data_IF_192053522792
#
_entry.id   IF_192053522792
#
_cell.length_a   1.000
_cell.length_b   1.000
_cell.length_c   1.000
_cell.angle_alpha   90.00
_cell.angle_beta   90.00
_cell.angle_gamma   90.00
#
_symmetry.space_group_name_H-M   'P 1'
#
loop_
_entity.id
_entity.type
_entity.pdbx_description
1 polymer ?
#
# COMPACT_ATOMS: atom_id res chain seq x y z
N UNK A 1 -13.84 -40.10 -45.71
CA UNK A 1 -14.18 -39.67 -46.72
C UNK A 1 -15.61 -39.32 -47.11
N UNK A 2 -16.48 -38.97 -47.30
CA UNK A 2 -15.59 -37.35 -47.45
C UNK A 2 -15.64 -36.05 -46.51
N UNK A 3 -15.07 -35.06 -46.02
CA UNK A 3 -14.53 -33.70 -47.02
C UNK A 3 -15.86 -32.96 -47.52
N UNK A 4 -15.46 -31.88 -46.51
CA UNK A 4 -16.12 -30.37 -47.06
C UNK A 4 -15.24 -29.54 -45.92
N UNK A 5 -14.30 -29.30 -46.73
CA UNK A 5 -14.06 -27.58 -46.43
C UNK A 5 -14.88 -26.64 -47.21
N UNK A 6 -14.66 -25.29 -46.57
CA UNK A 6 -14.72 -24.18 -47.65
C UNK A 6 -13.74 -22.89 -46.31
N UNK A 7 -13.05 -22.44 -47.04
CA UNK A 7 -12.76 -21.06 -46.45
C UNK A 7 -13.08 -19.71 -47.70
N UNK A 8 -12.48 -18.68 -47.25
CA UNK A 8 -11.82 -17.05 -47.58
C UNK A 8 -13.46 -16.47 -47.46
N UNK A 9 -13.92 -15.21 -46.43
CA UNK A 9 -13.23 -14.10 -47.31
C UNK A 9 -12.83 -13.38 -46.32
N UNK A 10 -11.41 -12.79 -46.70
CA UNK A 10 -11.16 -11.32 -46.06
C UNK A 10 -11.27 -10.39 -46.64
N UNK A 11 -11.44 -8.94 -46.12
CA UNK A 11 -11.78 -7.92 -46.58
C UNK A 11 -10.56 -7.09 -46.47
N UNK A 12 -9.80 -6.63 -47.65
CA UNK A 12 -8.70 -5.35 -47.22
C UNK A 12 -9.36 -4.30 -47.85
N UNK A 13 -8.92 -3.24 -46.83
CA UNK A 13 -9.22 -1.74 -47.06
C UNK A 13 -7.72 -0.98 -47.59
N UNK A 14 -6.91 -0.99 -48.70
CA UNK A 14 -6.32 -0.23 -48.58
C UNK A 14 -7.27 1.30 -49.49
N UNK A 15 -6.67 2.13 -49.02
CA UNK A 15 -6.75 3.52 -49.74
C UNK A 15 -5.93 4.46 -49.72
N UNK A 16 -5.05 4.83 -50.26
CA UNK A 16 -3.38 5.86 -50.32
C UNK A 16 -3.89 7.36 -50.27
N UNK A 17 -3.14 8.00 -49.79
CA UNK A 17 -2.41 9.06 -50.32
C UNK A 17 -3.44 10.16 -50.57
N UNK A 18 -2.88 11.33 -49.70
CA UNK A 18 -2.19 12.42 -50.38
C UNK A 18 -1.60 13.79 -49.20
N UNK A 19 -0.27 14.05 -49.01
CA UNK A 19 -0.04 15.17 -48.57
C UNK A 19 0.40 16.23 -49.25
N UNK A 20 0.49 17.29 -49.70
CA UNK A 20 1.66 17.87 -49.27
C UNK A 20 1.39 19.78 -48.52
N UNK A 21 2.59 19.99 -47.97
CA UNK A 21 3.49 21.22 -48.26
C UNK A 21 3.02 22.65 -46.56
N UNK A 22 4.19 22.66 -46.27
CA UNK A 22 4.51 23.75 -45.73
C UNK A 22 4.15 25.75 -45.74
N UNK A 23 3.47 26.39 -45.09
CA UNK A 23 3.81 28.09 -45.33
C UNK A 23 4.10 28.28 -43.61
N UNK A 24 4.85 29.13 -43.92
CA UNK A 24 5.37 30.54 -43.04
C UNK A 24 4.15 31.38 -42.53
N UNK A 25 4.85 32.21 -41.50
CA UNK A 25 3.81 33.17 -41.20
C UNK A 25 3.81 33.77 -39.55
N UNK A 26 4.83 34.33 -38.76
CA UNK A 26 4.45 35.84 -38.18
C UNK A 26 3.77 36.53 -38.14
N UNK A 27 2.67 36.03 -36.54
CA UNK A 27 1.60 37.34 -36.10
C UNK A 27 1.64 37.66 -34.69
N UNK A 28 2.42 38.56 -34.17
CA UNK A 28 2.01 39.30 -32.53
C UNK A 28 0.97 39.68 -32.52
N UNK A 29 0.25 39.54 -31.20
CA UNK A 29 -0.86 40.49 -30.54
C UNK A 29 -0.91 39.57 -29.10
N UNK A 30 -0.33 39.81 -28.29
CA UNK A 30 -0.44 41.05 -27.02
C UNK A 30 -2.27 41.24 -26.66
N UNK A 31 -2.60 40.71 -25.90
CA UNK A 31 -3.98 41.49 -24.97
C UNK A 31 -3.53 41.13 -23.09
N UNK A 32 -3.45 42.44 -22.95
CA UNK A 32 -3.83 42.16 -21.27
C UNK A 32 -5.08 41.72 -20.68
N UNK A 33 -5.18 41.36 -19.91
CA UNK A 33 -6.10 41.49 -18.65
C UNK A 33 -5.68 41.74 -17.37
N UNK A 34 -6.00 42.82 -16.72
CA UNK A 34 -5.79 43.10 -15.68
C UNK A 34 -6.82 42.00 -14.76
N UNK A 35 -6.50 41.29 -13.88
CA UNK A 35 -7.90 42.08 -12.18
C UNK A 35 -7.30 41.47 -11.07
N UNK A 36 -6.51 42.91 -10.22
CA UNK A 36 -6.57 42.53 -8.67
C UNK A 36 -8.21 41.92 -8.08
N UNK A 37 -7.70 41.43 -7.33
CA UNK A 37 -8.89 41.43 -6.49
C UNK A 37 -8.17 41.13 -4.14
N UNK A 38 -8.75 42.00 -4.18
CA UNK A 38 -8.68 42.77 -3.06
C UNK A 38 -9.01 41.71 -1.78
N UNK A 39 -8.20 41.82 -0.58
CA UNK A 39 -8.19 42.01 0.62
C UNK A 39 -9.23 41.76 1.30
N UNK A 40 -9.49 40.23 2.21
CA UNK A 40 -9.95 40.92 3.60
C UNK A 40 -10.12 38.80 4.26
N UNK A 41 -9.24 40.15 5.56
CA UNK A 41 -9.02 38.96 7.00
C UNK A 41 -8.56 39.77 8.36
N UNK A 42 -9.83 40.19 8.75
CA UNK A 42 -9.90 41.13 10.13
C UNK A 42 -8.68 40.28 11.27
N UNK A 43 -8.61 41.86 11.94
CA UNK A 43 -7.92 41.82 12.73
C UNK A 43 -8.69 41.73 13.92
N UNK A 44 -8.46 40.45 14.85
CA UNK A 44 -9.12 40.19 15.79
C UNK A 44 -7.98 40.78 17.56
N UNK A 45 -8.04 41.22 18.27
CA UNK A 45 -7.45 41.46 19.32
C UNK A 45 -8.27 40.68 20.42
N UNK A 46 -7.60 39.86 20.93
CA UNK A 46 -8.29 39.99 22.83
C UNK A 46 -7.37 39.48 23.17
N UNK A 47 -6.91 40.22 24.76
CA UNK A 47 -6.09 40.17 25.54
C UNK A 47 -6.41 39.15 26.82
N UNK A 48 -5.53 38.72 27.23
CA UNK A 48 -5.37 38.51 29.20
C UNK A 48 -6.03 37.50 29.66
N UNK A 49 -5.47 36.38 29.41
CA UNK A 49 -6.09 35.56 31.25
C UNK A 49 -4.64 34.91 31.77
N UNK A 50 -4.36 35.66 33.50
CA UNK A 50 -3.77 35.32 34.47
C UNK A 50 -3.52 33.77 34.86
N UNK A 51 -2.79 33.42 34.95
CA UNK A 51 -1.56 32.92 36.38
C UNK A 51 -2.61 32.22 37.05
N UNK A 52 -2.25 30.32 37.57
CA UNK A 52 -2.09 30.24 38.76
C UNK A 52 -1.61 28.89 38.75
N UNK A 53 -0.79 28.42 39.43
CA UNK A 53 0.36 27.44 39.25
C UNK A 53 -0.26 25.96 39.71
N UNK A 54 0.80 24.56 39.72
CA UNK A 54 0.36 23.02 40.17
C UNK A 54 2.01 22.74 40.28
N UNK A 55 2.49 22.26 41.21
CA UNK A 55 3.25 21.58 41.67
C UNK A 55 4.35 20.61 41.22
N UNK A 56 5.27 20.60 41.17
CA UNK A 56 5.97 19.43 40.66
C UNK A 56 6.45 19.32 42.34
N UNK A 57 5.66 16.92 41.88
CA UNK A 57 6.83 16.35 42.78
C UNK A 57 7.72 15.50 42.11
N UNK A 58 8.39 15.18 41.88
CA UNK A 58 10.11 14.46 41.60
C UNK A 58 9.36 13.49 42.68
N UNK A 59 9.71 12.06 42.15
CA UNK A 59 9.68 11.02 42.68
C UNK A 59 10.30 9.92 41.81
N UNK A 60 11.61 9.68 42.15
CA UNK A 60 12.57 8.73 41.23
C UNK A 60 11.84 7.46 41.59
N UNK A 61 11.80 6.09 40.63
CA UNK A 61 11.74 4.92 41.22
C UNK A 61 12.59 3.84 40.27
N UNK A 62 13.44 3.13 40.71
CA UNK A 62 14.51 2.41 39.84
C UNK A 62 14.26 1.36 39.20
N UNK A 63 15.13 1.17 38.52
CA UNK A 63 15.22 -0.85 38.23
C UNK A 63 14.38 -1.90 38.25
N UNK A 64 13.84 -1.80 37.27
CA UNK A 64 14.52 -3.92 37.31
C UNK A 64 14.59 -4.25 36.27
N UNK A 65 15.44 -4.93 36.13
CA UNK A 65 16.35 -5.93 34.93
C UNK A 65 15.70 -7.04 34.64
N UNK A 66 15.79 -7.75 33.61
CA UNK A 66 15.70 -9.05 33.03
C UNK A 66 14.35 -9.33 32.13
N UNK A 67 14.72 -9.59 31.07
CA UNK A 67 15.31 -11.22 30.22
C UNK A 67 15.16 -11.01 28.93
N UNK A 68 16.68 -11.82 28.76
CA UNK A 68 16.81 -11.85 27.30
C UNK A 68 15.95 -13.12 26.88
N UNK A 69 15.38 -12.94 25.74
CA UNK A 69 15.04 -14.32 24.87
C UNK A 69 16.33 -14.96 23.86
N UNK A 70 17.47 -15.32 23.80
CA UNK A 70 18.21 -15.96 23.21
C UNK A 70 17.68 -17.15 22.54
N UNK A 71 17.78 -17.33 21.09
CA UNK A 71 17.93 -18.20 20.16
C UNK A 71 17.75 -19.88 20.56
N UNK A 72 16.76 -20.18 20.05
CA UNK A 72 16.65 -21.59 19.18
C UNK A 72 15.76 -22.35 18.47
N UNK A 73 16.35 -22.48 17.11
CA UNK A 73 16.30 -23.74 16.21
C UNK A 73 14.86 -24.60 16.30
N UNK A 74 14.54 -24.63 14.84
CA UNK A 74 13.44 -25.71 14.67
C UNK A 74 13.11 -26.76 15.33
N UNK A 75 11.77 -26.68 14.64
CA UNK A 75 10.90 -28.06 14.37
C UNK A 75 9.42 -27.80 13.82
N UNK A 76 9.60 -28.54 12.70
CA UNK A 76 8.50 -28.57 11.35
C UNK A 76 7.81 -29.30 12.67
N UNK A 77 6.34 -29.11 12.36
CA UNK A 77 5.67 -30.20 13.32
C UNK A 77 4.08 -29.22 12.17
N UNK A 78 3.86 -30.68 11.23
CA UNK A 78 2.54 -30.58 10.75
C UNK A 78 1.48 -31.44 11.55
N UNK A 79 1.17 -30.37 12.37
CA UNK A 79 -0.14 -30.54 13.25
C UNK A 79 -1.55 -30.45 12.57
N UNK A 80 -1.39 -31.69 11.76
CA UNK A 80 -3.09 -32.04 11.82
C UNK A 80 -4.23 -32.50 12.75
N UNK A 81 -4.62 -30.75 13.21
CA UNK A 81 -5.53 -31.23 14.49
C UNK A 81 -6.07 -29.80 15.15
N UNK A 82 -5.37 -28.42 14.43
CA UNK A 82 -5.37 -27.33 15.33
C UNK A 82 -6.99 -26.70 14.30
N UNK A 83 -7.65 -26.64 15.07
CA UNK A 83 -9.00 -25.57 14.29
C UNK A 83 -8.27 -24.07 13.97
N UNK A 84 -7.62 -23.95 13.83
CA UNK A 84 -6.68 -22.72 13.42
C UNK A 84 -5.39 -22.66 13.10
N UNK A 85 -4.94 -21.89 12.19
CA UNK A 85 -3.45 -22.13 10.99
C UNK A 85 -2.98 -20.73 11.71
N UNK A 86 -1.50 -21.25 12.34
CA UNK A 86 -0.56 -19.95 12.29
C UNK A 86 0.39 -20.03 10.57
N UNK A 87 0.31 -19.22 10.77
CA UNK A 87 1.35 -18.34 9.18
C UNK A 87 1.55 -17.34 9.09
N UNK A 88 2.64 -16.97 8.85
CA UNK A 88 2.96 -15.71 8.28
C UNK A 88 2.94 -15.40 6.92
N UNK A 89 2.64 -14.06 6.75
CA UNK A 89 2.21 -13.44 5.47
C UNK A 89 2.81 -12.17 5.02
N UNK A 90 3.55 -12.04 4.06
CA UNK A 90 4.97 -11.15 3.52
C UNK A 90 4.40 -10.32 2.57
N UNK A 91 4.44 -8.96 2.96
CA UNK A 91 4.07 -8.31 1.71
C UNK A 91 5.14 -7.30 1.23
N UNK A 92 5.51 -7.17 -0.14
CA UNK A 92 6.62 -6.53 -0.65
C UNK A 92 5.96 -5.37 -1.85
N UNK A 93 5.89 -4.15 -1.55
CA UNK A 93 5.14 -2.90 -2.11
C UNK A 93 6.35 -2.20 -3.23
N UNK A 94 6.56 -2.20 -4.53
CA UNK A 94 6.87 -1.53 -5.13
C UNK A 94 6.26 -0.23 -5.99
N UNK A 95 6.61 0.59 -6.68
CA UNK A 95 6.01 1.59 -7.34
C UNK A 95 6.23 1.22 -8.42
N UNK A 96 5.25 1.44 -9.62
CA UNK A 96 5.43 0.85 -11.00
C UNK A 96 5.66 2.71 -11.25
N UNK A 97 6.94 2.97 -11.61
CA UNK A 97 6.69 4.12 -12.51
C UNK A 97 6.61 3.68 -13.98
N UNK A 98 5.81 4.73 -14.19
CA UNK A 98 5.71 4.46 -16.26
C UNK A 98 7.05 4.87 -17.25
N UNK A 99 6.95 5.33 -18.27
CA UNK A 99 7.74 5.47 -18.67
C UNK A 99 8.84 6.41 -18.70
N UNK A 100 8.83 7.09 -17.36
CA UNK A 100 9.98 8.09 -16.59
C UNK A 100 10.58 7.67 -15.69
N UNK A 101 11.58 8.84 -15.06
CA UNK A 101 12.78 8.23 -14.18
C UNK A 101 12.18 8.56 -12.71
N UNK A 102 11.55 7.66 -12.43
CA UNK A 102 10.43 7.34 -11.07
C UNK A 102 11.51 5.83 -10.10
N UNK A 103 11.26 6.21 -9.07
CA UNK A 103 11.97 5.18 -7.88
C UNK A 103 10.85 3.83 -7.99
N UNK A 104 10.94 2.36 -7.91
CA UNK A 104 10.07 1.66 -7.22
C UNK A 104 10.01 1.93 -6.04
N UNK A 105 10.97 2.45 -5.53
CA UNK A 105 10.88 2.46 -3.52
C UNK A 105 10.05 2.91 -3.06
N UNK A 106 9.06 2.09 -2.06
CA UNK A 106 8.06 2.49 -1.28
C UNK A 106 8.98 2.61 0.59
N UNK A 107 8.41 3.62 0.97
CA UNK A 107 8.49 4.27 2.17
C UNK A 107 7.62 4.49 3.17
N UNK A 108 8.16 3.87 4.71
CA UNK A 108 7.40 4.33 6.00
C UNK A 108 8.43 4.89 7.04
N UNK A 109 7.56 5.01 7.97
CA UNK A 109 8.10 6.09 9.43
C UNK A 109 7.30 5.44 10.07
N UNK A 110 8.10 5.25 11.35
CA UNK A 110 7.43 4.80 12.72
C UNK A 110 6.87 5.93 13.54
N UNK A 111 5.93 5.80 13.77
CA UNK A 111 5.08 6.86 14.35
C UNK A 111 4.98 7.06 16.00
N UNK A 112 5.40 5.86 16.18
CA UNK A 112 4.74 5.82 17.64
C UNK A 112 3.45 5.71 18.45
N UNK A 113 3.33 5.92 19.42
CA UNK A 113 1.99 5.69 19.96
C UNK A 113 1.08 6.87 19.33
N UNK A 114 1.23 8.22 18.68
CA UNK A 114 0.90 9.36 18.20
C UNK A 114 -0.55 8.56 17.22
N UNK A 115 -0.30 7.61 16.76
CA UNK A 115 -1.80 6.93 15.86
C UNK A 115 -2.10 5.80 16.41
N UNK A 116 -3.46 5.12 16.06
CA UNK A 116 -3.94 3.63 16.16
C UNK A 116 -2.77 2.83 16.05
N UNK A 117 -1.84 2.69 14.70
CA UNK A 117 -0.51 1.96 14.65
C UNK A 117 0.50 2.83 14.50
N UNK A 118 1.59 1.57 15.16
CA UNK A 118 2.82 2.65 15.17
C UNK A 118 3.58 2.96 13.74
N UNK A 119 2.99 2.63 12.67
CA UNK A 119 4.04 2.36 11.64
C UNK A 119 2.95 3.15 10.44
N UNK A 120 3.23 4.33 9.50
CA UNK A 120 3.23 4.63 8.59
C UNK A 120 3.18 4.50 6.97
N UNK A 121 2.93 3.99 6.31
CA UNK A 121 3.47 3.59 4.89
C UNK A 121 3.47 4.76 3.95
N UNK A 122 4.07 5.26 3.47
CA UNK A 122 4.16 6.55 2.31
C UNK A 122 3.62 6.29 0.87
N UNK A 123 2.25 6.48 0.78
CA UNK A 123 2.43 6.40 -0.76
C UNK A 123 2.06 7.59 -1.31
N UNK A 124 2.41 7.64 -2.81
CA UNK A 124 1.64 8.46 -4.03
C UNK A 124 0.54 8.28 -4.20
N UNK A 125 -0.68 9.42 -4.73
CA UNK A 125 -1.41 9.53 -5.34
C UNK A 125 -1.63 8.96 -6.45
N UNK A 126 -2.20 8.69 -7.46
CA UNK A 126 -2.49 8.37 -9.07
C UNK A 126 -1.26 7.32 -9.48
N UNK A 127 -0.97 6.53 -8.59
CA UNK A 127 0.48 5.65 -9.13
C UNK A 127 -0.20 4.16 -9.38
N UNK A 128 0.80 3.54 -9.45
CA UNK A 128 0.14 1.84 -9.83
C UNK A 128 1.66 1.41 -8.87
N UNK A 129 1.08 0.36 -8.03
CA UNK A 129 1.63 -0.51 -7.09
C UNK A 129 1.66 -1.93 -7.53
N UNK A 130 2.64 -2.59 -7.68
CA UNK A 130 3.00 -4.08 -7.51
C UNK A 130 3.25 -4.46 -6.20
N UNK A 131 2.48 -5.56 -5.85
CA UNK A 131 3.02 -6.39 -4.48
C UNK A 131 2.77 -7.60 -4.66
N UNK A 132 3.86 -7.74 -4.24
CA UNK A 132 4.37 -9.69 -4.17
C UNK A 132 3.53 -9.95 -2.48
N UNK A 133 2.94 -10.75 -2.71
CA UNK A 133 2.68 -11.53 -1.33
C UNK A 133 2.74 -12.73 -0.90
N UNK A 134 3.98 -13.40 -0.01
CA UNK A 134 4.23 -14.58 0.53
C UNK A 134 3.48 -15.22 1.33
N UNK A 135 3.01 -16.42 1.48
CA UNK A 135 2.26 -16.76 2.34
C UNK A 135 2.66 -18.16 3.06
N UNK A 136 3.07 -18.43 4.08
CA UNK A 136 4.01 -19.48 4.93
C UNK A 136 3.51 -20.04 6.12
N UNK A 137 2.82 -21.30 6.15
CA UNK A 137 3.45 -22.48 5.03
C UNK A 137 2.17 -22.38 3.63
N UNK A 138 2.33 -22.95 3.07
CA UNK A 138 1.91 -22.87 1.82
C UNK A 138 0.14 -23.16 1.75
N UNK A 139 -0.26 -21.65 1.97
CA UNK A 139 -2.34 -21.75 1.91
C UNK A 139 -2.89 -20.98 0.59
N UNK A 140 -3.54 -21.61 -0.23
CA UNK A 140 -4.11 -21.06 -0.81
C UNK A 140 -5.16 -20.01 -0.47
N UNK A 141 -5.06 -18.71 -1.90
CA UNK A 141 -5.77 -18.09 -1.56
C UNK A 141 -7.27 -18.25 -2.72
N UNK A 142 -8.05 -17.69 -2.05
CA UNK A 142 -9.35 -17.74 -3.23
C UNK A 142 -10.12 -16.22 -3.44
N UNK A 143 -9.52 -15.20 -2.44
CA UNK A 143 -10.03 -13.69 -2.70
C UNK A 143 -8.86 -12.76 -1.97
N UNK A 144 -8.91 -11.69 -2.63
CA UNK A 144 -7.82 -10.50 -1.98
C UNK A 144 -8.78 -9.17 -2.50
N UNK A 145 -8.81 -8.45 -1.04
CA UNK A 145 -9.06 -6.79 -1.08
C UNK A 145 -8.38 -6.22 -0.64
N UNK A 146 -8.40 -5.01 -1.15
CA UNK A 146 -6.83 -3.90 -0.87
C UNK A 146 -7.97 -2.21 -1.18
N UNK A 147 -7.47 -1.83 0.39
CA UNK A 147 -8.73 -0.38 -0.27
C UNK A 147 -10.29 -0.43 -0.07
N UNK A 148 -10.57 -1.43 0.05
CA UNK A 148 -12.20 -1.54 -0.97
C UNK A 148 -12.06 -2.41 -1.66
N UNK A 149 -11.48 -2.57 -2.72
CA UNK A 149 -11.15 -2.82 -4.28
C UNK A 149 -11.17 -4.53 -4.52
N UNK A 150 -12.02 -5.36 -5.00
CA UNK A 150 -11.11 -6.45 -5.09
C UNK A 150 -10.02 -6.83 -6.22
N UNK A 151 -9.24 -7.48 -6.24
CA UNK A 151 -8.26 -7.45 -6.61
C UNK A 151 -7.62 -8.89 -7.13
N UNK A 152 -8.06 -8.19 -8.37
CA UNK A 152 -7.64 -9.64 -9.29
C UNK A 152 -5.66 -10.18 -8.64
N UNK A 153 -5.22 -11.37 -8.42
CA UNK A 153 -4.01 -11.80 -8.90
C UNK A 153 -3.50 -13.30 -9.11
N UNK A 154 -2.47 -13.10 -9.40
CA UNK A 154 -1.85 -14.56 -9.71
C UNK A 154 -0.85 -14.96 -9.47
N UNK A 155 -1.02 -16.46 -9.29
CA UNK A 155 -0.17 -17.56 -8.52
C UNK A 155 1.09 -17.43 -9.18
N UNK A 156 2.28 -17.28 -9.04
CA UNK A 156 3.64 -16.96 -9.41
C UNK A 156 4.55 -18.01 -9.06
N UNK A 157 4.16 -19.27 -8.21
CA UNK A 157 4.98 -20.45 -7.51
C UNK A 157 5.89 -20.87 -8.56
N UNK A 158 7.48 -21.04 -8.28
CA UNK A 158 8.28 -21.42 -8.82
C UNK A 158 9.27 -21.59 -8.12
N UNK A 159 8.90 -22.15 -6.73
CA UNK A 159 9.94 -21.93 -5.47
C UNK A 159 10.60 -23.09 -5.19
N UNK A 160 11.86 -22.72 -5.20
CA UNK A 160 12.87 -24.41 -4.98
C UNK A 160 12.97 -24.69 -3.81
N UNK A 161 11.95 -23.67 -2.77
CA UNK A 161 11.19 -24.50 -1.31
C UNK A 161 10.33 -24.58 -1.37
N UNK A 162 9.33 -25.87 -1.52
CA UNK A 162 8.30 -25.88 -0.83
C UNK A 162 7.64 -25.36 0.22
N UNK A 163 7.84 -24.83 0.79
CA UNK A 163 7.06 -24.28 2.15
C UNK A 163 6.24 -23.09 1.96
N UNK A 164 6.38 -22.37 0.78
CA UNK A 164 5.38 -20.80 0.54
C UNK A 164 4.98 -20.64 -1.10
N UNK A 165 3.41 -20.49 -0.36
CA UNK A 165 3.40 -19.74 -2.19
C UNK A 165 3.44 -18.02 -2.08
N UNK A 166 3.18 -17.88 -3.31
CA UNK A 166 3.75 -16.57 -3.88
C UNK A 166 2.44 -15.98 -4.94
N UNK A 167 1.92 -14.76 -4.48
CA UNK A 167 0.94 -14.49 -5.32
C UNK A 167 1.72 -12.71 -5.95
N UNK A 168 1.21 -12.23 -6.55
CA UNK A 168 1.49 -10.85 -7.87
C UNK A 168 0.26 -10.54 -7.60
N UNK A 169 0.25 -9.15 -7.47
CA UNK A 169 -1.13 -8.15 -7.45
C UNK A 169 -0.59 -6.69 -7.77
N UNK A 170 -1.74 -5.95 -8.42
CA UNK A 170 -1.77 -4.82 -9.21
C UNK A 170 -3.02 -3.92 -8.26
N UNK A 171 -1.86 -2.99 -7.93
CA UNK A 171 -2.93 -1.97 -7.03
C UNK A 171 -2.87 -0.02 -7.22
N UNK A 172 -3.98 0.49 -7.83
CA UNK A 172 -3.97 1.73 -8.02
C UNK A 172 -4.18 2.72 -7.17
N UNK A 173 -3.49 3.85 -6.86
CA UNK A 173 -4.15 4.54 -5.85
C UNK A 173 -4.87 5.98 -6.75
N UNK A 174 -5.44 5.66 -8.15
CA UNK A 174 -6.00 6.51 -8.87
C UNK A 174 -7.53 6.69 -8.18
N UNK A 175 -7.46 8.30 -8.04
CA UNK A 175 -8.76 8.71 -7.38
C UNK A 175 -8.79 8.70 -6.08
N UNK A 176 -7.30 8.04 -5.40
CA UNK A 176 -7.39 8.60 -3.93
C UNK A 176 -6.91 10.00 -4.00
N UNK A 177 -7.47 10.67 -2.85
CA UNK A 177 -6.77 12.60 -2.63
C UNK A 177 -5.80 11.98 -1.72
N UNK A 178 -4.75 12.88 -1.58
CA UNK A 178 -3.88 13.06 -0.96
C UNK A 178 -4.27 13.47 0.51
N UNK A 179 -3.33 12.92 1.63
CA UNK A 179 -3.73 12.76 3.11
C UNK A 179 -3.57 13.95 3.74
N UNK A 180 -4.37 14.96 4.28
CA UNK A 180 -4.10 16.13 5.05
C UNK A 180 -3.26 15.73 6.01
N UNK A 181 -2.14 16.95 6.28
CA UNK A 181 -1.38 17.14 7.41
C UNK A 181 -1.87 16.75 8.43
N UNK A 182 -0.90 15.80 9.81
CA UNK A 182 -1.53 15.02 10.90
C UNK A 182 -2.39 14.27 10.79
N UNK A 183 -2.89 13.88 9.57
CA UNK A 183 -3.95 12.63 9.40
C UNK A 183 -3.48 11.06 8.78
N UNK A 184 -3.69 10.41 9.20
CA UNK A 184 -3.46 9.13 8.18
C UNK A 184 -4.74 8.53 7.29
N UNK A 185 -4.70 7.61 6.59
CA UNK A 185 -5.46 7.03 6.12
C UNK A 185 -5.48 5.70 6.52
N UNK A 186 -6.52 4.72 6.83
CA UNK A 186 -7.04 3.13 7.13
C UNK A 186 -7.05 2.70 6.03
N UNK A 187 -6.16 1.93 4.93
CA UNK A 187 -6.50 1.19 4.44
C UNK A 187 -6.75 -0.13 4.68
N UNK A 188 -7.84 -0.64 4.55
CA UNK A 188 -8.44 -1.99 4.74
C UNK A 188 -7.49 -2.97 3.66
N UNK A 189 -7.67 -4.20 4.42
CA UNK A 189 -7.29 -5.50 4.15
C UNK A 189 -8.28 -6.42 4.22
N UNK A 190 -8.29 -7.08 3.62
CA UNK A 190 -9.25 -8.69 3.37
C UNK A 190 -8.56 -9.85 2.90
N UNK A 191 -8.02 -10.74 3.23
CA UNK A 191 -8.12 -11.94 2.79
C UNK A 191 -8.62 -13.20 2.62
N UNK A 192 -9.21 -14.29 1.49
CA UNK A 192 -9.81 -15.52 2.23
C UNK A 192 -8.98 -16.23 1.56
N UNK A 193 -8.84 -17.38 2.45
CA UNK A 193 -8.31 -18.61 2.08
C UNK A 193 -8.80 -19.67 1.72
N UNK A 194 -9.33 -20.75 0.78
CA UNK A 194 -9.65 -21.56 0.36
C UNK A 194 -10.30 -22.44 1.81
N UNK A 195 -9.37 -23.10 2.86
CA UNK A 195 -9.87 -23.99 3.23
C UNK A 195 -10.02 -23.36 4.81
N UNK A 196 -9.82 -22.32 5.00
CA UNK A 196 -10.00 -21.26 6.07
C UNK A 196 -10.64 -19.80 5.96
N UNK A 197 -10.55 -19.31 7.25
CA UNK A 197 -11.76 -17.90 7.04
C UNK A 197 -11.09 -17.23 6.89
N UNK A 198 -11.57 -15.99 5.98
CA UNK A 198 -10.68 -14.36 6.13
C UNK A 198 -10.21 -13.89 7.10
N UNK A 199 -8.78 -12.87 6.52
CA UNK A 199 -8.60 -12.39 7.78
C UNK A 199 -8.90 -11.26 7.64
N UNK A 200 -8.70 -10.21 7.80
CA UNK A 200 -9.29 -8.73 8.11
C UNK A 200 -8.72 -8.11 8.66
N UNK A 201 -7.67 -6.74 8.03
CA UNK A 201 -6.47 -6.14 9.30
C UNK A 201 -6.95 -4.71 8.31
N UNK A 202 -6.16 -3.51 8.31
CA UNK A 202 -5.57 -2.49 8.26
C UNK A 202 -3.98 -1.80 8.25
N UNK A 203 -4.11 -1.30 6.99
CA UNK A 203 -2.16 -0.26 6.95
C UNK A 203 -2.59 1.09 7.11
N UNK A 204 -1.76 1.61 7.88
CA UNK A 204 -1.94 2.98 8.21
C UNK A 204 -1.15 3.73 7.06
N UNK A 205 -1.75 4.34 6.40
CA UNK A 205 -0.95 4.99 5.13
C UNK A 205 -1.30 6.85 5.42
N UNK A 206 -0.41 7.56 4.62
CA UNK A 206 -0.62 8.38 4.32
C UNK A 206 -0.12 9.04 2.47
N UNK A 207 -0.69 9.10 1.82
CA UNK A 207 -1.48 9.88 0.85
C UNK A 207 -0.20 10.75 0.04
N UNK A 208 1.30 11.33 -0.58
CA UNK A 208 1.71 12.70 -0.77
C UNK A 208 0.84 12.68 -2.46
N UNK A 209 1.18 13.81 -2.64
CA UNK A 209 0.60 14.15 -3.97
C UNK A 209 1.76 13.51 -5.11
N UNK A 210 1.98 13.24 -6.30
CA UNK A 210 2.82 12.40 -7.07
C UNK A 210 3.94 13.22 -7.47
N UNK A 211 3.71 14.01 -7.00
CA UNK A 211 5.00 15.56 -7.60
C UNK A 211 6.03 15.62 -5.97
N UNK A 212 5.89 14.98 -4.60
CA UNK A 212 5.92 15.46 -3.81
C UNK A 212 7.11 14.43 -3.28
N UNK A 213 7.70 13.87 -3.66
CA UNK A 213 8.95 13.01 -3.39
C UNK A 213 9.69 13.26 -2.51
N UNK A 214 9.98 14.57 -2.04
CA UNK A 214 10.66 14.58 -0.97
C UNK A 214 10.23 14.45 0.47
N UNK A 215 8.72 14.51 0.67
CA UNK A 215 7.84 13.76 1.37
C UNK A 215 7.55 12.47 1.50
N UNK A 216 7.43 11.78 0.46
CA UNK A 216 7.14 10.73 0.60
C UNK A 216 8.02 9.79 0.52
N UNK A 217 9.20 10.33 0.14
CA UNK A 217 10.52 9.52 0.22
C UNK A 217 11.47 9.71 1.81
N UNK A 218 10.89 10.34 2.15
CA UNK A 218 11.56 10.39 3.77
C UNK A 218 11.63 9.19 4.47
N UNK A 219 11.85 9.19 5.59
CA UNK A 219 12.12 7.99 6.32
C UNK A 219 12.52 6.54 6.11
N UNK A 220 12.45 5.50 6.53
CA UNK A 220 13.16 3.99 5.93
C UNK A 220 12.46 3.78 4.87
N UNK A 221 13.09 3.24 3.86
CA UNK A 221 12.40 1.80 3.00
C UNK A 221 11.85 1.20 2.94
N UNK A 222 10.93 0.43 2.66
CA UNK A 222 10.45 -0.37 3.24
C UNK A 222 10.75 -1.57 2.36
N UNK A 223 11.34 -2.75 2.65
CA UNK A 223 11.64 -4.28 2.11
C UNK A 223 10.70 -4.97 1.88
N UNK A 224 9.61 -5.25 3.03
CA UNK A 224 8.29 -5.65 3.87
C UNK A 224 7.92 -5.49 4.81
N UNK A 225 6.59 -6.24 4.46
CA UNK A 225 5.97 -6.08 6.12
C UNK A 225 5.53 -7.75 6.26
N UNK A 226 6.02 -8.04 7.50
CA UNK A 226 5.49 -9.38 7.48
C UNK A 226 4.47 -9.11 8.83
N UNK A 227 3.27 -9.42 8.58
CA UNK A 227 2.39 -10.50 9.46
C UNK A 227 2.55 -11.68 10.07
N UNK A 228 2.68 -12.00 10.82
CA UNK A 228 2.37 -12.80 11.78
C UNK A 228 0.54 -13.27 11.90
N UNK A 229 0.34 -14.11 11.67
CA UNK A 229 -1.36 -14.46 12.00
C UNK A 229 -1.76 -15.84 12.28
N UNK A 230 -2.99 -15.76 13.18
CA UNK A 230 -3.99 -17.00 13.37
C UNK A 230 -5.07 -17.17 12.47
N UNK A 231 -5.04 -17.85 11.50
CA UNK A 231 -6.47 -18.34 10.62
C UNK A 231 -7.40 -19.25 11.22
N UNK A 232 -8.70 -18.83 11.85
CA UNK A 232 -9.65 -19.98 12.41
C UNK A 232 -9.93 -20.38 11.57
N UNK A 233 -11.16 -21.86 11.61
CA UNK A 233 -11.73 -22.58 10.76
C UNK A 233 -12.68 -22.59 12.07
N UNK A 234 -14.36 -23.07 10.95
CA UNK A 234 -15.33 -23.08 11.74
C UNK A 234 -16.01 -22.19 12.11
N UNK A 235 -15.69 -22.16 13.77
CA UNK A 235 -16.12 -21.29 14.71
C UNK A 235 -14.90 -20.02 14.89
N UNK A 236 -14.10 -20.71 14.93
CA UNK A 236 -12.66 -20.28 15.08
C UNK A 236 -12.43 -18.77 14.52
N UNK A 237 -11.92 -17.79 15.36
CA UNK A 237 -11.54 -16.85 14.31
C UNK A 237 -10.28 -16.08 13.79
N UNK A 238 -10.09 -15.39 13.05
CA UNK A 238 -8.55 -15.20 12.46
C UNK A 238 -8.48 -13.66 13.21
N UNK A 239 -7.27 -13.27 13.28
CA UNK A 239 -6.45 -12.74 14.01
C UNK A 239 -4.89 -11.75 13.18
N UNK A 240 -4.35 -10.97 13.12
CA UNK A 240 -2.47 -10.55 12.74
C UNK A 240 -2.47 -10.40 14.25
N UNK A 241 -1.67 -11.77 14.78
CA UNK A 241 -1.01 -11.42 15.82
C UNK A 241 0.20 -10.45 15.87
N UNK A 242 1.03 -10.02 14.80
CA UNK A 242 1.86 -9.31 15.33
C UNK A 242 2.22 -8.67 13.62
N UNK A 243 2.63 -7.48 13.72
CA UNK A 243 3.09 -6.72 12.52
C UNK A 243 4.43 -5.94 12.63
N UNK A 244 5.35 -6.81 11.53
CA UNK A 244 6.62 -5.92 11.32
C UNK A 244 7.15 -4.94 9.84
N UNK A 245 7.58 -4.40 10.00
CA UNK A 245 7.80 -3.28 8.90
C UNK A 245 9.60 -3.55 8.73
N UNK A 246 10.19 -3.37 8.03
CA UNK A 246 11.23 -4.21 7.23
C UNK A 246 11.98 -3.22 6.31
#
# INVERSE_FOLDING_TARGET
>A
MPLFQAAIVARIFHKDITKPKDQTGLHKKNIQNHNLYNDTTNTFDEKKLKKRPNARKTSECEKKSLQSCGSSSNKSSINSGGNDLKLKISFYLANMPGNGPGSTDVFFKQDGQRFNEQHTIKLATCSNYQVKMEIEPMTELTFFKLGGMDIKFEKVTNTANDTKLVYQLFWSTAGISTTMRKFRTDVPCTIKFKKYKKINFKFQVKFYSSNDRKRSELGKKLNSIDLECTIGRGSYTSSVDCKTFN
#
